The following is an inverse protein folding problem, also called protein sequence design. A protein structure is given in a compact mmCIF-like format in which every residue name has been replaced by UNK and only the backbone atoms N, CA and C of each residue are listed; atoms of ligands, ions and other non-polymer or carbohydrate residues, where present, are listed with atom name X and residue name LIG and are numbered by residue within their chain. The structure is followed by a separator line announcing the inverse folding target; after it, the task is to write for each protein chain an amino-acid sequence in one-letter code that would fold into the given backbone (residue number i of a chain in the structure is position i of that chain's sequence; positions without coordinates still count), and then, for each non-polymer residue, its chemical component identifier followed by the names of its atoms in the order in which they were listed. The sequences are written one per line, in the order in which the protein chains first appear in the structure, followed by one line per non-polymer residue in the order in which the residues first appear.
data_IF_114243800710
#
_entry.id   IF_114243800710
#
_cell.length_a   1.000
_cell.length_b   1.000
_cell.length_c   1.000
_cell.angle_alpha   90.00
_cell.angle_beta   90.00
_cell.angle_gamma   90.00
#
_symmetry.space_group_name_H-M   'P 1'
#
loop_
_entity.id
_entity.type
_entity.pdbx_description
1 polymer ?
#
# COMPACT_ATOMS: atom_id res chain seq x y z
N UNK A 1 -8.26 0.65 -7.60
CA UNK A 1 -6.68 0.17 -8.88
C UNK A 1 -5.39 0.93 -8.30
N UNK A 2 -4.67 -0.11 -8.27
CA UNK A 2 -3.02 -0.14 -7.88
C UNK A 2 -2.19 0.12 -9.18
N UNK A 3 -1.96 2.42 -8.89
CA UNK A 3 -1.32 2.61 -9.99
C UNK A 3 -1.76 2.31 -11.56
N UNK A 4 -3.12 3.19 -11.60
CA UNK A 4 -3.86 3.03 -12.56
C UNK A 4 -2.81 3.38 -14.09
N UNK A 5 -2.19 4.00 -14.57
CA UNK A 5 -1.20 4.23 -15.71
C UNK A 5 -0.23 3.47 -15.89
N UNK A 6 0.33 3.06 -17.09
CA UNK A 6 1.36 2.46 -17.77
C UNK A 6 2.27 2.56 -16.50
N UNK A 7 3.12 1.57 -16.21
CA UNK A 7 4.15 1.61 -15.62
C UNK A 7 5.53 2.10 -16.42
N UNK A 8 5.81 2.97 -17.09
CA UNK A 8 6.56 3.57 -18.22
C UNK A 8 8.07 3.41 -17.70
N UNK A 9 8.17 3.78 -16.36
CA UNK A 9 9.65 4.01 -16.17
C UNK A 9 9.98 2.43 -15.34
N UNK A 10 11.51 2.01 -15.12
CA UNK A 10 11.90 1.32 -13.97
C UNK A 10 11.29 1.31 -12.86
N UNK A 11 11.82 3.11 -12.31
CA UNK A 11 11.28 3.11 -10.73
C UNK A 11 9.23 2.89 -10.75
N UNK A 12 9.06 3.29 -11.50
CA UNK A 12 7.62 2.98 -11.30
C UNK A 12 7.40 1.50 -11.34
N UNK A 13 7.95 0.59 -11.94
CA UNK A 13 7.76 -0.92 -12.13
C UNK A 13 8.19 -1.47 -10.73
N UNK A 14 8.98 -0.89 -10.34
CA UNK A 14 9.44 -1.69 -8.78
C UNK A 14 8.49 -1.11 -7.60
N UNK A 15 8.02 0.34 -7.83
CA UNK A 15 7.14 0.96 -6.81
C UNK A 15 5.62 -0.24 -7.44
N UNK A 16 5.46 -1.08 -8.22
CA UNK A 16 4.09 -1.00 -8.69
C UNK A 16 4.29 -2.85 -7.87
N UNK A 17 5.60 -3.48 -8.66
CA UNK A 17 5.87 -4.49 -7.48
C UNK A 17 5.90 -4.73 -6.35
N UNK A 18 6.41 -3.82 -5.41
CA UNK A 18 5.87 -4.00 -4.11
C UNK A 18 5.13 -3.78 -3.71
N UNK A 19 3.72 -2.84 -3.80
CA UNK A 19 2.39 -2.35 -3.82
C UNK A 19 1.57 -3.63 -4.05
N UNK A 20 1.92 -4.29 -5.40
CA UNK A 20 1.49 -5.52 -5.56
C UNK A 20 1.83 -6.63 -4.31
N UNK A 21 3.05 -6.72 -3.90
CA UNK A 21 3.16 -7.62 -3.19
C UNK A 21 2.52 -7.31 -1.55
N UNK A 22 2.56 -6.48 -1.51
CA UNK A 22 1.89 -5.86 0.03
C UNK A 22 0.43 -6.08 0.11
N UNK A 23 -0.16 -5.92 -1.41
CA UNK A 23 -1.80 -6.62 -1.48
C UNK A 23 -1.96 -8.00 -1.49
N UNK A 24 -1.37 -8.29 -1.77
CA UNK A 24 -1.42 -10.24 -1.69
C UNK A 24 -1.05 -10.11 -0.27
N UNK A 25 -0.28 -10.02 0.37
CA UNK A 25 -0.10 -10.11 1.88
C UNK A 25 -1.23 -9.34 2.62
N UNK A 26 -1.65 -8.55 2.29
CA UNK A 26 -2.86 -8.18 2.77
C UNK A 26 -4.28 -8.60 2.58
N UNK A 27 -4.63 -9.60 1.43
CA UNK A 27 -5.19 -10.41 1.23
C UNK A 27 -5.38 -12.06 2.09
N UNK A 28 -3.74 -11.99 2.00
CA UNK A 28 -3.95 -13.91 2.73
C UNK A 28 -4.09 -13.43 4.08
N UNK A 29 -3.53 -12.12 4.99
CA UNK A 29 -3.81 -11.71 6.68
C UNK A 29 -5.49 -11.84 6.73
N UNK A 30 -5.91 -11.19 5.23
CA UNK A 30 -8.05 -11.52 5.48
C UNK A 30 -8.04 -13.07 6.00
N UNK A 31 -7.83 -13.51 4.81
CA UNK A 31 -8.04 -15.06 4.52
C UNK A 31 -7.70 -15.77 5.99
N UNK A 32 -6.97 -15.41 6.64
CA UNK A 32 -6.59 -15.82 7.83
C UNK A 32 -7.27 -15.04 8.76
N UNK A 33 -8.23 -14.42 8.85
CA UNK A 33 -8.95 -14.13 10.28
C UNK A 33 -8.35 -12.55 10.86
N UNK A 34 -7.13 -12.35 10.21
CA UNK A 34 -6.45 -11.03 10.71
C UNK A 34 -7.75 -9.61 10.02
N UNK A 35 -8.31 -8.96 10.94
CA UNK A 35 -9.51 -7.98 10.92
C UNK A 35 -8.34 -6.68 10.17
N UNK A 36 -6.73 -5.99 10.98
CA UNK A 36 -5.84 -4.66 10.87
C UNK A 36 -4.67 -5.71 9.56
N UNK A 37 -4.71 -5.41 8.27
CA UNK A 37 -3.70 -5.63 7.46
C UNK A 37 -2.35 -5.64 8.63
N UNK A 38 -1.81 -4.52 9.51
CA UNK A 38 -0.41 -3.88 9.34
C UNK A 38 -0.38 -4.79 10.95
N UNK A 39 -1.01 -6.05 11.55
CA UNK A 39 -0.83 -6.89 12.50
C UNK A 39 -0.45 -7.91 12.03
N UNK A 40 -0.88 -8.42 10.78
CA UNK A 40 0.25 -9.44 9.91
C UNK A 40 1.44 -9.02 10.20
N UNK A 41 1.92 -9.85 10.04
CA UNK A 41 4.11 -9.48 10.37
C UNK A 41 4.22 -9.64 8.98
N UNK A 42 3.35 -10.64 7.95
CA UNK A 42 4.32 -10.53 6.36
C UNK A 42 3.45 -9.21 6.06
N UNK A 43 3.08 -8.59 6.56
CA UNK A 43 2.19 -7.34 5.88
C UNK A 43 3.90 -6.01 6.39
N UNK A 44 3.56 -6.22 7.55
CA UNK A 44 4.59 -5.55 7.84
C UNK A 44 6.17 -5.32 7.50
N UNK A 45 6.65 -6.61 7.27
CA UNK A 45 7.35 -6.84 6.28
C UNK A 45 7.65 -6.42 4.72
N UNK A 46 6.81 -6.03 4.11
CA UNK A 46 6.37 -6.05 2.30
C UNK A 46 6.22 -4.63 2.98
N UNK A 47 5.39 -3.93 4.05
CA UNK A 47 5.32 -2.45 4.40
C UNK A 47 7.25 -1.55 4.24
N UNK A 48 7.80 -2.56 5.55
CA UNK A 48 9.50 -1.69 5.82
C UNK A 48 9.52 -2.15 4.17
N UNK A 49 9.89 -3.17 3.86
CA UNK A 49 10.53 -2.90 2.56
C UNK A 49 9.90 -1.84 1.15
N UNK A 50 8.76 -1.35 1.36
CA UNK A 50 8.56 -0.30 0.57
C UNK A 50 9.60 1.03 0.69
N UNK A 51 8.76 1.19 2.30
CA UNK A 51 9.35 2.43 3.74
C UNK A 51 10.77 2.59 2.80
N UNK A 52 11.69 1.54 3.00
CA UNK A 52 13.40 1.56 2.87
C UNK A 52 13.52 1.89 1.20
N UNK A 53 12.45 1.12 -0.08
CA UNK A 53 12.78 1.87 -1.07
C UNK A 53 12.57 3.19 -1.26
N UNK A 54 11.58 3.75 -0.64
CA UNK A 54 11.19 5.11 -0.89
C UNK A 54 12.42 6.06 -0.56
N UNK A 55 12.81 5.44 0.73
CA UNK A 55 13.74 6.34 1.42
C UNK A 55 14.82 6.28 0.54
N UNK A 56 15.81 5.28 -0.11
CA UNK A 56 16.54 5.38 -1.12
C UNK A 56 16.45 6.25 -2.65
N UNK A 57 14.97 5.64 -2.70
CA UNK A 57 15.13 6.25 -4.93
C UNK A 57 14.07 7.42 -5.02
N UNK A 58 13.64 7.97 -3.47
CA UNK A 58 12.40 8.92 -3.31
C UNK A 58 11.66 8.39 -4.30
N UNK A 59 10.08 8.56 -4.16
CA UNK A 59 8.79 8.27 -4.56
C UNK A 59 8.44 8.79 -5.66
N UNK A 60 8.37 8.16 -6.97
CA UNK A 60 7.82 8.49 -8.45
C UNK A 60 6.60 9.29 -7.92
N UNK A 61 6.74 10.57 -9.18
CA UNK A 61 5.93 11.44 -8.92
C UNK A 61 3.96 10.83 -8.99
N UNK A 62 3.99 9.59 -9.68
CA UNK A 62 2.64 8.88 -9.68
C UNK A 62 2.33 8.50 -8.29
N UNK A 63 3.76 8.06 -7.55
CA UNK A 63 3.38 7.27 -6.02
C UNK A 63 3.07 8.39 -5.43
N UNK A 64 3.48 9.57 -5.08
CA UNK A 64 3.13 10.76 -4.61
C UNK A 64 1.83 11.28 -4.54
N UNK A 65 1.32 11.65 -6.12
CA UNK A 65 0.45 11.82 -5.94
C UNK A 65 -1.08 10.79 -5.83
N UNK A 66 -0.56 9.68 -5.45
CA UNK A 66 -1.92 8.56 -5.14
C UNK A 66 -1.59 7.93 -3.48
N UNK A 67 -0.37 8.17 -3.42
CA UNK A 67 -0.14 7.81 -1.65
C UNK A 67 0.39 8.87 -0.67
N UNK A 68 0.68 9.59 -1.30
CA UNK A 68 1.60 10.51 -0.25
C UNK A 68 -0.08 12.07 0.40
N UNK A 69 0.21 11.89 1.22
CA UNK A 69 -0.80 12.82 1.71
C UNK A 69 -2.35 12.52 1.64
N UNK A 70 -3.03 11.11 1.21
CA UNK A 70 -3.96 10.61 0.92
C UNK A 70 -3.88 9.24 0.54
N UNK A 71 -5.10 8.62 1.53
CA UNK A 71 -5.12 6.95 1.28
C UNK A 71 -5.16 6.83 0.23
N UNK A 72 -4.26 6.11 -0.76
CA UNK A 72 -4.64 5.38 -2.32
C UNK A 72 -4.92 4.28 -2.01
N UNK A 73 -5.65 3.76 -3.18
CA UNK A 73 -6.24 2.33 -3.23
C UNK A 73 -5.13 1.56 -3.29
N UNK A 74 -5.37 0.10 -2.47
CA UNK A 74 -4.34 -1.05 -2.92
C UNK A 74 -5.18 -2.06 -3.56
N UNK A 75 -5.72 -1.92 -4.42
CA UNK A 75 -6.99 -2.57 -4.71
C UNK A 75 -8.42 -2.34 -4.53
N UNK A 76 -9.30 -2.91 -4.13
CA UNK A 76 -10.63 -2.81 -4.41
C UNK A 76 -11.09 -2.91 -2.48
N UNK A 77 -10.13 -3.53 -1.24
CA UNK A 77 -10.37 -3.98 -0.50
C UNK A 77 -9.31 -3.15 0.90
N UNK A 78 -8.22 -2.45 -0.02
CA UNK A 78 -7.54 -2.19 1.40
C UNK A 78 -7.16 -0.58 0.60
N UNK A 79 -6.61 0.22 1.57
CA UNK A 79 -5.96 1.61 1.39
C UNK A 79 -4.40 1.69 2.33
N UNK A 80 -3.58 2.21 1.17
CA UNK A 80 -2.23 2.95 1.51
C UNK A 80 -2.23 4.28 1.50
N UNK A 81 -1.44 4.37 2.67
CA UNK A 81 -0.96 6.16 3.06
C UNK A 81 0.49 5.69 3.40
N UNK A 82 1.16 7.08 2.70
CA UNK A 82 2.91 7.16 2.66
C UNK A 82 2.66 8.68 2.91
N UNK A 83 2.83 8.79 4.87
CA UNK A 83 3.09 9.94 5.58
C UNK A 83 5.10 10.22 5.38
N UNK A 84 5.45 11.31 4.68
CA UNK A 84 6.90 11.50 4.92
C UNK A 84 7.27 11.53 6.32
N UNK A 85 8.49 11.75 6.24
CA UNK A 85 9.28 11.74 7.55
C UNK A 85 9.47 13.33 7.97
N UNK A 86 9.09 13.16 9.01
CA UNK A 86 9.93 14.30 9.89
C UNK A 86 10.78 14.43 10.14
N UNK A 87 12.19 15.20 10.23
CA UNK A 87 13.56 15.29 10.43
C UNK A 87 14.23 13.74 10.70
N UNK A 88 14.56 12.97 9.54
CA UNK A 88 15.86 12.42 9.51
C UNK A 88 14.95 10.76 9.92
N UNK A 89 14.20 10.47 10.40
CA UNK A 89 13.15 9.45 10.31
C UNK A 89 12.90 8.55 8.62
N UNK A 90 12.63 7.16 8.51
CA UNK A 90 12.12 6.91 7.19
C UNK A 90 10.79 7.41 7.61
N UNK A 91 10.35 7.63 6.09
CA UNK A 91 8.91 7.77 6.04
C UNK A 91 7.99 6.51 6.80
N UNK A 92 6.60 6.95 7.10
CA UNK A 92 5.66 5.58 7.61
C UNK A 92 4.49 5.12 6.55
N UNK A 93 4.08 4.01 6.18
CA UNK A 93 3.11 3.63 5.72
C UNK A 93 2.19 2.92 6.24
N UNK A 94 1.24 3.63 6.38
CA UNK A 94 -0.08 2.86 6.55
C UNK A 94 -0.96 2.09 5.71
N UNK A 95 -1.72 0.80 6.18
CA UNK A 95 -2.29 0.23 5.48
C UNK A 95 -3.88 -0.69 6.23
N UNK A 96 -4.65 -0.31 5.58
CA UNK A 96 -6.19 -0.26 6.18
C UNK A 96 -7.04 -1.23 5.39
N UNK A 97 -7.81 -1.83 6.29
CA UNK A 97 -8.77 -2.87 5.49
C UNK A 97 -10.45 -2.07 5.40
N UNK A 98 -10.89 -2.24 4.22
CA UNK A 98 -12.40 -1.65 4.05
C UNK A 98 -13.08 -2.38 4.30
N UNK A 99 -14.21 -2.18 5.20
CA UNK A 99 -15.02 -2.82 5.25
C UNK A 99 -16.25 -3.21 4.17
N UNK A 100 -15.99 -3.85 3.23
CA UNK A 100 -16.81 -4.77 2.25
C UNK A 100 -18.30 -5.10 3.12
N UNK A 101 -19.35 -4.19 3.51
CA UNK A 101 -20.45 -4.39 3.41
C UNK A 101 -21.13 -5.55 1.99
N UNK A 102 -20.62 -6.56 2.74
CA UNK A 102 -21.51 -7.41 1.42
C UNK A 102 -22.81 -7.54 1.54
N UNK A 103 -23.60 -7.03 2.50
CA UNK A 103 -25.14 -6.57 2.78
C UNK A 103 -25.73 -6.17 1.75
N UNK A 104 -24.68 -5.21 0.59
CA UNK A 104 -25.29 -4.04 0.24
C UNK A 104 -25.54 -4.43 -1.38
N UNK A 105 -25.59 -5.33 -1.99
CA UNK A 105 -25.81 -6.37 -3.16
C UNK A 105 -27.13 -7.14 -3.43
N UNK A 106 -28.29 -6.76 -2.45
CA UNK A 106 -29.42 -7.36 -3.24
C UNK A 106 -30.50 -6.07 -2.25
N UNK A 107 -30.46 -5.49 -3.43
CA UNK A 107 -31.89 -4.53 -3.33
C UNK A 107 -32.23 -4.37 -4.84
#
# INVERSE_FOLDING_TARGET
MILAKVQTTPKQRIEFRLLVAIRFACLMAKAQGISQPIDCPRVQHRVSKLAKYLAYNHPSQIFQQQYMHHAGELGQLFSLRYTEPKQGITGVISVWSHQTNLHQLTA
#
